data_IF_143670417169
#
_entry.id   IF_143670417169
#
_cell.length_a   1.000
_cell.length_b   1.000
_cell.length_c   1.000
_cell.angle_alpha   90.00
_cell.angle_beta   90.00
_cell.angle_gamma   90.00
#
_symmetry.space_group_name_H-M   'P 1'
#
loop_
_entity.id
_entity.type
_entity.pdbx_description
1 polymer ?
#
# COMPACT_ATOMS: atom_id res chain seq x y z
N UNK A 1 -24.31 -12.67 -6.78
CA UNK A 1 -23.70 -11.90 -6.56
C UNK A 1 -23.54 -11.39 -4.74
N UNK A 2 -22.56 -10.73 -5.09
CA UNK A 2 -21.66 -10.73 -3.68
C UNK A 2 -22.35 -9.55 -2.52
N UNK A 3 -23.73 -9.37 -2.31
CA UNK A 3 -24.35 -8.44 -1.64
C UNK A 3 -23.70 -7.06 -1.68
N UNK A 4 -22.95 -6.83 -2.38
CA UNK A 4 -22.37 -5.51 -2.53
C UNK A 4 -22.95 -4.26 -3.32
N UNK A 5 -24.26 -4.36 -3.74
CA UNK A 5 -24.96 -2.89 -4.21
C UNK A 5 -24.30 -1.49 -4.23
N UNK A 6 -24.31 -1.08 -5.58
CA UNK A 6 -23.96 -0.03 -5.97
C UNK A 6 -21.66 -0.14 -6.13
N UNK A 7 -21.53 -1.28 -5.79
CA UNK A 7 -20.25 -1.22 -5.92
C UNK A 7 -20.14 -1.77 -7.14
N UNK A 8 -18.81 -1.03 -7.66
CA UNK A 8 -18.14 -1.07 -9.04
C UNK A 8 -16.91 -1.90 -8.78
N UNK A 9 -16.70 -3.59 -9.08
CA UNK A 9 -16.09 -4.44 -9.02
C UNK A 9 -15.03 -4.50 -10.20
N UNK A 10 -13.57 -4.26 -9.67
CA UNK A 10 -12.48 -4.42 -10.88
C UNK A 10 -10.95 -4.72 -9.91
N UNK A 11 -10.13 -5.48 -10.74
CA UNK A 11 -9.01 -5.91 -10.07
C UNK A 11 -8.42 -4.55 -10.23
N UNK A 12 -8.20 -3.60 -11.49
CA UNK A 12 -7.28 -2.39 -10.92
C UNK A 12 -8.81 -1.33 -11.59
N UNK A 13 -8.57 0.08 -11.14
CA UNK A 13 -9.09 0.84 -11.34
C UNK A 13 -8.34 2.39 -11.71
N UNK A 14 -8.35 2.85 -12.74
CA UNK A 14 -7.69 4.32 -13.49
C UNK A 14 -8.34 5.22 -12.97
N UNK A 15 -8.45 6.18 -12.05
CA UNK A 15 -8.73 7.55 -11.12
C UNK A 15 -7.71 8.16 -11.38
N UNK A 16 -8.10 9.91 -11.81
CA UNK A 16 -7.37 10.26 -11.91
C UNK A 16 -5.94 10.29 -12.40
N UNK A 17 -5.72 9.78 -13.36
CA UNK A 17 -4.73 9.15 -13.83
C UNK A 17 -3.74 8.26 -13.28
N UNK A 18 -4.41 7.77 -12.14
CA UNK A 18 -3.77 6.82 -10.93
C UNK A 18 -4.47 5.45 -10.77
N UNK A 19 -3.31 4.81 -10.92
CA UNK A 19 -3.79 2.91 -11.12
C UNK A 19 -4.16 2.60 -10.18
N UNK A 20 -4.69 1.90 -9.45
CA UNK A 20 -5.23 1.54 -7.85
C UNK A 20 -5.07 0.09 -8.08
N UNK A 21 -4.78 -0.65 -7.88
CA UNK A 21 -4.45 -1.89 -8.22
C UNK A 21 -4.06 -3.21 -6.72
N UNK A 22 -4.70 -4.25 -6.76
CA UNK A 22 -3.92 -5.32 -5.23
C UNK A 22 -2.42 -5.22 -5.55
N UNK A 23 -1.70 -5.66 -6.70
CA UNK A 23 -0.21 -5.35 -6.31
C UNK A 23 0.44 -6.87 -6.98
N UNK A 24 -0.62 -7.66 -6.79
CA UNK A 24 0.09 -9.40 -7.66
C UNK A 24 0.79 -9.12 -8.98
N UNK A 25 2.21 -9.88 -8.74
CA UNK A 25 3.03 -9.69 -9.83
C UNK A 25 4.44 -8.53 -9.44
N UNK A 26 4.41 -7.93 -8.38
CA UNK A 26 5.16 -7.08 -8.13
C UNK A 26 5.59 -6.56 -6.80
N UNK A 27 7.10 -6.96 -6.15
CA UNK A 27 7.66 -7.29 -4.87
C UNK A 27 8.91 -6.71 -4.70
N UNK A 28 9.53 -7.29 -3.93
CA UNK A 28 10.85 -6.38 -3.59
C UNK A 28 10.85 -5.25 -2.59
N UNK A 29 11.69 -4.07 -2.21
CA UNK A 29 12.34 -3.30 -1.70
C UNK A 29 11.38 -1.79 -1.97
N UNK A 30 10.62 -1.91 -3.04
CA UNK A 30 9.74 -0.70 -4.04
C UNK A 30 8.60 -1.26 -4.64
N UNK A 31 7.83 -1.89 -4.30
CA UNK A 31 6.90 -2.92 -5.28
C UNK A 31 6.41 -1.72 -6.09
N UNK A 32 5.49 -0.81 -5.63
CA UNK A 32 4.89 0.27 -6.18
C UNK A 32 5.79 0.79 -6.96
N UNK A 33 7.35 1.29 -6.60
CA UNK A 33 8.09 1.89 -8.10
C UNK A 33 8.41 1.22 -8.96
N UNK A 34 8.75 -0.67 -8.55
CA UNK A 34 8.67 -1.21 -9.68
C UNK A 34 7.33 -1.85 -10.50
N UNK A 35 5.99 -1.20 -10.13
CA UNK A 35 4.97 -1.38 -10.85
C UNK A 35 5.11 -0.11 -11.99
N UNK A 36 5.57 1.39 -11.52
CA UNK A 36 5.51 2.72 -11.78
C UNK A 36 6.20 2.31 -13.53
N UNK A 37 7.42 1.51 -13.50
CA UNK A 37 7.80 1.23 -14.85
C UNK A 37 6.82 0.28 -15.91
N UNK A 38 6.17 -0.47 -15.26
CA UNK A 38 5.59 -1.59 -15.83
C UNK A 38 4.24 -0.76 -16.47
N UNK A 39 3.63 0.17 -15.73
CA UNK A 39 2.30 1.18 -15.75
C UNK A 39 2.48 2.07 -16.57
N UNK A 40 3.59 2.35 -16.72
CA UNK A 40 3.75 3.61 -17.54
C UNK A 40 3.07 5.16 -16.24
N UNK A 41 2.51 5.05 -15.11
CA UNK A 41 1.78 5.78 -14.62
C UNK A 41 1.78 5.96 -13.19
N UNK A 42 1.14 6.57 -12.51
CA UNK A 42 1.49 6.73 -10.87
C UNK A 42 0.54 5.75 -10.71
N UNK A 43 0.51 4.93 -9.38
CA UNK A 43 0.74 3.77 -9.26
C UNK A 43 -0.24 3.77 -7.60
N UNK A 44 -0.75 3.32 -7.27
CA UNK A 44 -1.30 2.73 -5.85
C UNK A 44 -1.46 1.18 -5.64
N UNK A 45 -0.75 0.79 -4.64
CA UNK A 45 -0.94 -0.40 -4.56
C UNK A 45 -0.39 -0.94 -2.64
N UNK A 46 -1.35 -2.54 -2.56
CA UNK A 46 -0.98 -2.85 -1.23
C UNK A 46 0.17 -4.91 -1.26
N UNK A 47 -0.68 -5.53 -1.02
CA UNK A 47 -0.31 -7.01 -1.78
C UNK A 47 1.23 -6.96 -0.32
N UNK A 48 2.10 -6.35 -0.73
CA UNK A 48 3.17 -6.27 0.19
C UNK A 48 3.19 -5.87 1.96
N UNK A 49 2.53 -6.68 2.42
CA UNK A 49 2.19 -5.92 3.66
C UNK A 49 3.37 -5.13 4.27
N UNK A 50 4.66 -5.36 4.65
CA UNK A 50 5.91 -5.19 5.33
C UNK A 50 6.31 -3.57 4.31
N UNK A 51 5.54 -3.16 3.44
CA UNK A 51 6.06 -2.20 2.46
C UNK A 51 5.13 -1.42 2.95
N UNK A 52 5.85 0.16 3.22
CA UNK A 52 4.70 1.53 2.66
C UNK A 52 5.29 2.25 2.65
N UNK A 53 4.80 3.98 1.89
CA UNK A 53 5.37 4.65 1.54
C UNK A 53 5.21 5.31 0.12
N UNK A 54 5.61 6.41 0.39
CA UNK A 54 5.82 7.24 -1.20
C UNK A 54 7.16 7.31 -1.85
N UNK A 55 7.13 6.76 -3.08
CA UNK A 55 8.25 7.44 -4.23
C UNK A 55 7.71 8.55 -5.52
N UNK A 56 8.51 9.52 -5.93
CA UNK A 56 8.35 10.73 -6.74
C UNK A 56 9.53 10.30 -7.51
N UNK A 57 8.84 10.66 -8.71
CA UNK A 57 9.47 10.25 -9.93
C UNK A 57 9.43 11.43 -10.97
N UNK A 58 10.02 12.49 -11.13
CA UNK A 58 9.76 13.24 -12.24
C UNK A 58 10.60 13.79 -13.58
N UNK A 59 10.12 13.32 -14.64
CA UNK A 59 10.41 13.52 -16.15
C UNK A 59 10.21 15.06 -16.21
N UNK A 60 10.93 15.10 -17.53
CA UNK A 60 10.89 16.49 -18.55
C UNK A 60 9.34 17.16 -18.49
N UNK A 61 8.63 16.05 -18.76
CA UNK A 61 7.26 15.91 -19.54
C UNK A 61 6.48 16.06 -17.78
N UNK A 62 6.38 15.00 -16.77
CA UNK A 62 5.17 14.93 -15.95
C UNK A 62 5.79 14.15 -14.38
N UNK A 63 5.25 14.15 -13.59
CA UNK A 63 5.57 13.35 -12.24
C UNK A 63 4.85 12.25 -12.24
N UNK A 64 5.24 11.26 -11.55
CA UNK A 64 4.75 9.89 -11.37
C UNK A 64 5.04 9.76 -9.74
N UNK A 65 3.79 8.96 -9.06
CA UNK A 65 4.65 8.71 -7.64
C UNK A 65 4.25 6.80 -7.75
N UNK A 66 4.78 6.05 -6.97
CA UNK A 66 4.48 4.46 -6.86
C UNK A 66 4.22 4.77 -4.78
N UNK A 67 3.08 4.61 -4.40
CA UNK A 67 2.61 4.09 -3.41
C UNK A 67 2.51 3.01 -2.80
N UNK A 68 3.02 2.62 -1.90
CA UNK A 68 2.58 1.16 -0.65
C UNK A 68 2.20 1.74 -0.10
N UNK A 69 0.83 1.12 0.11
CA UNK A 69 0.07 1.45 0.94
C UNK A 69 0.30 1.04 2.79
N UNK A 70 0.81 -0.13 2.90
CA UNK A 70 1.01 -0.85 3.95
C UNK A 70 -0.34 -2.06 4.07
N UNK A 71 -0.52 -1.91 5.52
CA UNK A 71 -1.56 -2.68 5.80
C UNK A 71 -2.31 -2.41 6.98
N UNK A 72 -3.83 -3.19 7.07
CA UNK A 72 -4.99 -2.63 8.29
C UNK A 72 -4.80 -4.14 8.92
N UNK A 73 -3.96 -5.14 8.89
CA UNK A 73 -3.49 -6.15 9.31
C UNK A 73 -2.46 -6.64 11.28
N UNK A 74 -3.40 -7.12 11.97
CA UNK A 74 -2.41 -8.03 13.06
C UNK A 74 -1.87 -8.86 13.06
N UNK A 75 -0.91 -9.24 13.31
CA UNK A 75 0.44 -9.95 12.33
C UNK A 75 0.30 -11.20 13.75
N UNK A 76 -0.46 -11.16 14.88
CA UNK A 76 -0.85 -12.39 16.10
C UNK A 76 -2.39 -12.84 15.47
N UNK A 77 -2.97 -12.66 14.63
CA UNK A 77 -4.38 -13.16 14.31
C UNK A 77 -4.21 -14.35 13.45
N UNK A 78 -5.08 -15.56 14.29
CA UNK A 78 -4.77 -16.53 13.11
C UNK A 78 -4.70 -16.74 11.64
N UNK A 79 -5.23 -15.76 11.00
CA UNK A 79 -5.43 -15.70 9.66
C UNK A 79 -4.66 -15.02 8.71
N UNK A 80 -3.53 -14.29 9.68
CA UNK A 80 -2.56 -13.79 9.23
C UNK A 80 -0.85 -14.73 9.58
N UNK A 81 -1.13 -16.17 10.02
CA UNK A 81 0.05 -16.78 10.89
C UNK A 81 1.03 -17.22 9.74
N UNK A 82 0.68 -16.92 8.33
CA UNK A 82 1.50 -17.05 6.83
C UNK A 82 3.25 -16.60 7.14
N UNK A 83 2.54 -15.56 7.57
CA UNK A 83 3.51 -14.44 8.21
C UNK A 83 4.68 -14.08 9.49
N UNK A 84 4.24 -14.95 10.26
CA UNK A 84 5.24 -16.02 11.14
C UNK A 84 6.51 -15.21 11.42
N UNK A 85 7.55 -16.30 9.85
CA UNK A 85 8.15 -16.75 9.71
C UNK A 85 9.11 -15.24 8.48
N UNK A 86 8.48 -14.10 8.09
CA UNK A 86 8.97 -13.34 7.66
C UNK A 86 9.87 -12.23 8.87
N UNK A 87 10.99 -11.62 7.95
CA UNK A 87 12.40 -11.29 9.36
C UNK A 87 11.64 -9.83 9.20
N UNK A 88 10.50 -9.05 8.20
CA UNK A 88 10.38 -7.87 8.33
C UNK A 88 8.58 -8.07 9.25
N UNK A 89 8.20 -6.82 10.14
CA UNK A 89 7.01 -7.04 10.64
C UNK A 89 5.87 -6.00 9.35
N UNK A 90 4.26 -6.77 9.61
CA UNK A 90 3.67 -5.42 8.72
C UNK A 90 4.03 -4.22 8.97
N UNK A 91 3.68 -3.44 7.94
CA UNK A 91 3.90 -1.68 7.74
C UNK A 91 2.00 -1.38 8.00
N UNK A 92 1.68 -1.28 9.60
CA UNK A 92 0.74 -0.19 9.49
C UNK A 92 0.59 1.16 9.19
N UNK A 93 0.08 0.99 8.17
CA UNK A 93 -0.21 2.75 7.54
C UNK A 93 -1.12 2.13 6.39
N UNK A 94 -1.40 4.03 6.36
CA UNK A 94 -3.03 4.32 5.26
C UNK A 94 -1.94 5.28 4.04
N UNK A 95 -2.51 5.29 2.92
CA UNK A 95 -2.07 5.82 2.08
C UNK A 95 -3.55 6.62 1.24
N UNK A 96 -3.48 7.86 0.91
CA UNK A 96 -4.77 8.89 0.74
C UNK A 96 -4.35 9.59 -0.62
N UNK A 97 -4.71 10.00 -1.64
CA UNK A 97 -4.55 11.08 -3.16
C UNK A 97 -5.40 11.82 -2.55
N UNK A 98 -4.67 13.16 -2.94
CA UNK A 98 -5.73 14.42 -2.67
C UNK A 98 -5.36 15.17 -3.61
N UNK A 99 -6.27 15.58 -4.66
CA UNK A 99 -6.06 16.22 -5.43
C UNK A 99 -5.06 16.26 -6.13
N UNK A 100 -4.20 14.26 -6.53
CA UNK A 100 -3.05 13.78 -7.32
C UNK A 100 -2.36 13.76 -6.31
N UNK A 101 -2.39 14.35 -5.16
CA UNK A 101 -1.00 14.49 -4.27
C UNK A 101 -0.79 13.19 -3.34
N UNK A 102 0.06 12.57 -3.14
CA UNK A 102 -0.05 11.17 -2.60
C UNK A 102 0.31 11.43 -1.23
N UNK A 103 0.28 10.68 -0.06
CA UNK A 103 0.15 10.90 0.82
C UNK A 103 0.15 9.49 1.93
N UNK A 104 1.17 9.59 2.58
CA UNK A 104 1.29 7.39 3.25
C UNK A 104 1.24 8.47 4.78
N UNK A 105 0.74 8.14 5.60
CA UNK A 105 0.68 8.09 7.26
C UNK A 105 0.63 6.66 7.74
N UNK A 106 2.30 6.83 8.94
CA UNK A 106 2.61 5.45 9.39
C UNK A 106 2.01 5.15 10.58
N UNK A 107 1.21 4.67 11.51
CA UNK A 107 1.05 4.06 12.24
C UNK A 107 1.89 4.17 13.47
N UNK A 108 2.07 4.93 14.74
CA UNK A 108 3.13 4.00 15.65
C UNK A 108 3.10 3.40 16.64
N UNK A 109 3.39 2.55 15.80
CA UNK A 109 3.14 1.12 16.42
C UNK A 109 4.71 0.18 16.92
N UNK A 110 5.97 0.82 17.30
CA UNK A 110 7.11 0.43 17.15
C UNK A 110 6.88 -0.25 18.84
N UNK A 111 7.94 -0.44 19.02
CA UNK A 111 8.23 -0.57 20.42
C UNK A 111 8.62 0.29 21.51
N UNK A 112 7.75 0.74 22.19
CA UNK A 112 8.04 2.09 23.01
C UNK A 112 7.11 3.05 22.13
N UNK A 113 6.43 2.95 21.16
CA UNK A 113 5.51 4.09 20.59
C UNK A 113 4.04 3.89 21.08
N UNK A 114 3.23 5.47 20.56
CA UNK A 114 1.93 5.30 21.34
C UNK A 114 1.04 4.32 21.24
N UNK A 115 0.87 3.81 20.06
CA UNK A 115 -0.12 2.47 19.83
C UNK A 115 0.34 1.00 19.83
N UNK A 116 1.48 0.93 20.30
CA UNK A 116 2.50 -0.47 20.82
C UNK A 116 1.65 -1.62 21.40
N UNK A 117 0.76 -2.46 21.03
CA UNK A 117 0.34 -3.60 21.63
C UNK A 117 0.26 -3.49 23.19
N UNK A 118 1.92 -3.14 23.20
CA UNK A 118 2.14 -3.51 25.17
C UNK A 118 1.43 -2.14 26.19
N UNK A 119 0.92 -1.65 25.39
CA UNK A 119 0.16 -0.30 25.87
C UNK A 119 -0.89 0.15 26.51
N UNK A 120 -1.90 -1.31 26.05
CA UNK A 120 -3.08 -1.72 26.53
C UNK A 120 -3.46 -3.38 26.73
#
# INVERSE_FOLDING_TARGET
TWDTPGWDWDYDFLIDNVVYFHGEGTSGIHPAWNAITKKMKSVVMGHCHSRAGVKLMTTKQERFFGMDTGCGICPDAWQFAYGKNHLVRPAIAAGVVIDGHPYSEFMSCSVKEKYHRSNF
#
